data_IF_872729712373
#
_entry.id   IF_872729712373
#
_cell.length_a   1.000
_cell.length_b   1.000
_cell.length_c   1.000
_cell.angle_alpha   90.00
_cell.angle_beta   90.00
_cell.angle_gamma   90.00
#
_symmetry.space_group_name_H-M   'P 1'
#
loop_
_entity.id
_entity.type
_entity.pdbx_description
1 polymer ?
#
# COMPACT_ATOMS: atom_id res chain seq x y z
N UNK A 1 -7.00 18.90 10.04
CA UNK A 1 -6.90 17.27 10.30
C UNK A 1 -5.48 16.56 9.99
N UNK A 2 -4.76 16.44 10.39
CA UNK A 2 -3.57 15.60 9.71
C UNK A 2 -3.86 14.57 10.75
N UNK A 3 -4.63 13.62 9.10
CA UNK A 3 -4.89 12.43 9.46
C UNK A 3 -3.38 11.21 10.14
N UNK A 4 -3.58 11.47 11.46
CA UNK A 4 -2.67 10.65 11.59
C UNK A 4 -2.59 8.95 11.03
N UNK A 5 -1.76 9.00 10.22
CA UNK A 5 -2.00 7.66 9.84
C UNK A 5 -1.20 6.76 10.74
N UNK A 6 -1.78 6.09 11.76
CA UNK A 6 -2.03 5.30 12.63
C UNK A 6 -1.30 4.01 12.04
N UNK A 7 -0.23 3.76 11.44
CA UNK A 7 0.51 2.86 10.72
C UNK A 7 1.38 1.99 12.15
N UNK A 8 0.57 0.59 12.12
CA UNK A 8 1.85 -0.31 12.80
C UNK A 8 2.91 -0.58 12.21
N UNK A 9 3.60 0.23 12.96
CA UNK A 9 5.30 0.13 12.40
C UNK A 9 5.49 -1.29 12.52
N UNK A 10 5.52 -2.30 13.29
CA UNK A 10 5.57 -3.74 13.54
C UNK A 10 4.57 -4.46 12.13
N UNK A 11 3.85 -4.01 11.79
CA UNK A 11 3.38 -4.86 11.05
C UNK A 11 4.13 -4.16 9.59
N UNK A 12 4.14 -3.31 9.15
CA UNK A 12 4.94 -3.07 8.16
C UNK A 12 6.50 -3.21 8.11
N UNK A 13 7.09 -3.68 9.49
CA UNK A 13 8.49 -4.51 9.41
C UNK A 13 8.10 -5.38 9.49
N UNK A 14 7.13 -6.38 9.36
CA UNK A 14 6.72 -7.82 9.15
C UNK A 14 6.23 -7.68 7.61
N UNK A 15 5.88 -7.32 6.63
CA UNK A 15 5.67 -7.02 5.93
C UNK A 15 6.46 -6.79 4.73
N UNK A 16 7.83 -5.97 4.92
CA UNK A 16 8.80 -5.72 4.15
C UNK A 16 9.40 -6.65 4.39
N UNK A 17 9.68 -7.60 5.53
CA UNK A 17 10.94 -8.19 5.79
C UNK A 17 10.39 -9.81 4.88
N UNK A 18 8.90 -9.97 4.88
CA UNK A 18 7.98 -10.84 4.20
C UNK A 18 8.75 -10.93 2.37
N UNK A 19 8.95 -9.95 2.10
CA UNK A 19 8.81 -9.50 0.56
C UNK A 19 10.54 -9.22 0.42
N UNK A 20 11.21 -10.20 -0.02
CA UNK A 20 12.47 -9.45 -0.32
C UNK A 20 12.86 -9.01 -1.65
N UNK A 21 11.71 -8.76 -1.98
CA UNK A 21 11.72 -7.16 -3.64
C UNK A 21 12.03 -5.88 -2.93
N UNK A 22 11.61 -6.20 -2.02
CA UNK A 22 11.38 -4.35 -1.19
C UNK A 22 12.76 -3.92 -0.86
N UNK A 23 14.27 -5.19 -0.29
CA UNK A 23 15.09 -5.18 0.57
C UNK A 23 16.35 -5.79 0.20
N UNK A 24 15.85 -6.73 -0.92
CA UNK A 24 16.82 -7.87 -1.56
C UNK A 24 17.95 -7.25 -2.45
N UNK A 25 18.81 -6.67 -2.65
CA UNK A 25 19.57 -5.99 -3.65
C UNK A 25 20.29 -7.28 -4.62
N UNK A 26 20.03 -8.54 -3.70
CA UNK A 26 20.58 -9.64 -4.78
C UNK A 26 19.87 -10.27 -5.71
N UNK A 27 18.29 -9.49 -5.83
CA UNK A 27 17.28 -10.24 -6.84
C UNK A 27 17.28 -9.32 -8.11
N UNK A 28 16.98 -10.19 -8.91
CA UNK A 28 16.87 -8.92 -10.42
C UNK A 28 15.68 -8.40 -10.08
N UNK A 29 14.83 -9.01 -9.55
CA UNK A 29 13.35 -8.57 -9.55
C UNK A 29 13.27 -7.14 -8.54
N UNK A 30 14.39 -6.83 -7.61
CA UNK A 30 14.97 -5.65 -7.14
C UNK A 30 14.89 -4.40 -8.02
N UNK A 31 15.39 -4.59 -8.84
CA UNK A 31 15.75 -3.58 -9.89
C UNK A 31 14.79 -3.03 -10.63
N UNK A 32 13.89 -3.97 -11.19
CA UNK A 32 12.14 -3.36 -11.97
C UNK A 32 11.51 -3.05 -10.51
N UNK A 33 11.24 -1.64 -11.15
CA UNK A 33 10.72 -0.32 -10.42
C UNK A 33 9.05 -1.07 -10.24
N UNK A 34 8.39 -1.51 -11.06
CA UNK A 34 7.36 -2.27 -11.90
C UNK A 34 7.12 -3.12 -10.33
N UNK A 35 7.65 -4.20 -10.59
CA UNK A 35 7.57 -4.94 -9.47
C UNK A 35 7.69 -4.49 -8.11
N UNK A 36 8.57 -3.55 -7.40
CA UNK A 36 8.93 -3.02 -6.11
C UNK A 36 7.14 -2.00 -5.90
N UNK A 37 6.73 -1.68 -6.82
CA UNK A 37 5.79 -0.85 -7.14
C UNK A 37 4.30 -1.53 -6.92
N UNK A 38 4.08 -2.75 -7.37
CA UNK A 38 3.01 -3.91 -7.25
C UNK A 38 3.52 -4.00 -5.83
N UNK A 39 4.44 -4.61 -5.09
CA UNK A 39 4.57 -4.97 -4.16
C UNK A 39 4.23 -4.50 -3.10
N UNK A 40 4.81 -3.10 -2.87
CA UNK A 40 4.18 -1.74 -2.31
C UNK A 40 2.73 -1.53 -2.34
N UNK A 41 1.78 -1.64 -3.44
CA UNK A 41 0.67 -1.66 -3.45
C UNK A 41 -0.11 -2.60 -2.91
N UNK A 42 0.33 -3.79 -2.48
CA UNK A 42 0.00 -5.00 -2.33
C UNK A 42 -0.03 -4.77 -0.54
N UNK A 43 1.28 -4.31 0.35
CA UNK A 43 1.34 -3.70 1.12
C UNK A 43 1.09 -2.69 1.41
N UNK A 44 0.08 -1.71 1.49
CA UNK A 44 -0.87 -0.75 1.41
C UNK A 44 -2.09 -1.09 1.46
N UNK A 45 -2.47 -1.90 0.89
CA UNK A 45 -3.50 -2.33 1.10
C UNK A 45 -3.79 -3.68 2.17
N UNK A 46 -2.63 -4.31 2.51
CA UNK A 46 -2.63 -5.12 3.57
C UNK A 46 -2.26 -4.64 5.06
N UNK A 47 -1.70 -3.38 4.73
CA UNK A 47 -1.57 -2.66 6.15
C UNK A 47 -3.13 -1.32 6.59
N UNK A 48 -3.89 -1.16 5.27
CA UNK A 48 -5.01 -0.52 6.09
C UNK A 48 -6.00 -1.21 5.16
N UNK A 49 -7.38 -2.16 5.58
CA UNK A 49 -7.70 -2.14 5.24
C UNK A 49 -9.01 -1.24 4.42
N UNK A 50 -8.52 0.08 5.29
CA UNK A 50 -9.35 1.20 4.82
C UNK A 50 -9.23 1.76 3.75
N UNK A 51 -7.97 1.18 3.14
CA UNK A 51 -7.58 1.86 1.98
C UNK A 51 -8.35 1.41 0.75
N UNK A 52 -8.81 0.38 0.71
CA UNK A 52 -9.57 -0.71 0.02
C UNK A 52 -10.89 -0.18 0.13
N UNK A 53 -11.61 0.88 0.88
CA UNK A 53 -12.40 1.52 1.25
C UNK A 53 -12.66 2.65 0.82
N UNK A 54 -11.29 3.36 0.96
CA UNK A 54 -11.19 5.01 0.05
C UNK A 54 -11.12 4.63 -1.64
N UNK A 55 -10.42 4.03 -2.20
CA UNK A 55 -11.18 3.99 -3.69
C UNK A 55 -11.86 3.81 -4.40
N UNK A 56 -13.05 2.88 -3.36
CA UNK A 56 -14.43 2.43 -4.10
C UNK A 56 -15.73 3.95 -3.23
N UNK A 57 -14.96 5.06 -2.20
CA UNK A 57 -15.95 6.26 -1.81
C UNK A 57 -15.43 6.84 -2.71
N UNK A 58 -14.48 7.39 -3.51
CA UNK A 58 -14.40 8.12 -4.23
C UNK A 58 -14.65 8.35 -5.70
N UNK A 59 -15.44 7.50 -5.56
CA UNK A 59 -16.45 7.19 -7.49
C UNK A 59 -17.91 7.52 -7.15
N UNK A 60 -18.08 7.66 -5.73
CA UNK A 60 -19.88 8.29 -5.83
C UNK A 60 -20.03 9.67 -5.02
N UNK A 61 -19.60 10.52 -5.16
CA UNK A 61 -19.89 11.98 -4.91
C UNK A 61 -19.70 12.98 -6.04
N UNK A 62 -20.24 12.37 -7.23
CA UNK A 62 -20.21 13.49 -8.49
C UNK A 62 -21.84 13.41 -9.21
N UNK A 63 -22.49 12.34 -8.33
CA UNK A 63 -23.93 12.07 -9.06
C UNK A 63 -24.95 12.66 -8.12
N UNK A 64 -25.21 13.77 -7.26
CA UNK A 64 -26.54 13.98 -6.33
C UNK A 64 -26.23 15.70 -6.49
N UNK A 65 -26.35 16.17 -7.73
CA UNK A 65 -26.74 17.69 -8.23
C UNK A 65 -27.86 17.96 -9.59
N UNK A 66 -28.82 17.24 -8.95
CA UNK A 66 -29.84 17.46 -10.22
C UNK A 66 -30.95 18.13 -8.70
#
# INVERSE_FOLDING_TARGET
MDKDLNIDNDILIALEEARPVLWDKTLEVFKSRNATRETWSQVSCELNEDFKEMESKEKNESRTFI
#
